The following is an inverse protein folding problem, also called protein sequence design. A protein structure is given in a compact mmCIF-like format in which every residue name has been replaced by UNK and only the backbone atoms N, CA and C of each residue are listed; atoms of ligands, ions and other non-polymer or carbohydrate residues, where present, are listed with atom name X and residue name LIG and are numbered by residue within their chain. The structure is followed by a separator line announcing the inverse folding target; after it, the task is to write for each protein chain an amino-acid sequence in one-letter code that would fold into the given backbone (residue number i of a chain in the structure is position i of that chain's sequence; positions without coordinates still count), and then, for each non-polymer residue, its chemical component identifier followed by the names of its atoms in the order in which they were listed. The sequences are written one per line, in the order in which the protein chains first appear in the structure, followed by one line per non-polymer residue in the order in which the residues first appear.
data_IF_396622088572
#
_entry.id   IF_396622088572
#
_cell.length_a   1.000
_cell.length_b   1.000
_cell.length_c   1.000
_cell.angle_alpha   90.00
_cell.angle_beta   90.00
_cell.angle_gamma   90.00
#
_symmetry.space_group_name_H-M   'P 1'
#
loop_
_entity.id
_entity.type
_entity.pdbx_description
1 polymer ?
#
# COMPACT_ATOMS: atom_id res chain seq x y z
N UNK A 1 72.13 47.46 -44.34
CA UNK A 1 71.63 47.87 -44.97
C UNK A 1 70.82 46.91 -46.33
N UNK A 2 70.22 46.29 -45.84
CA UNK A 2 70.00 45.08 -47.31
C UNK A 2 68.40 45.00 -47.92
N UNK A 3 69.02 44.86 -49.02
CA UNK A 3 67.94 45.49 -50.28
C UNK A 3 67.87 44.22 -51.18
N UNK A 4 66.52 43.75 -50.98
CA UNK A 4 65.35 43.24 -52.28
C UNK A 4 65.89 41.76 -52.98
N UNK A 5 65.25 41.39 -53.26
CA UNK A 5 64.28 40.99 -54.38
C UNK A 5 63.22 39.29 -53.72
N UNK A 6 62.15 39.71 -54.03
CA UNK A 6 61.30 38.31 -54.32
C UNK A 6 60.64 38.50 -55.04
N UNK A 7 60.23 37.57 -55.63
CA UNK A 7 59.37 37.76 -57.09
C UNK A 7 57.95 37.12 -56.85
N UNK A 8 57.22 37.66 -57.68
CA UNK A 8 55.93 37.23 -57.40
C UNK A 8 55.64 36.03 -58.28
N UNK A 9 55.26 35.08 -58.16
CA UNK A 9 54.80 34.29 -59.72
C UNK A 9 53.26 33.98 -59.47
N UNK A 10 52.56 34.30 -59.76
CA UNK A 10 51.00 33.99 -59.85
C UNK A 10 50.77 32.33 -60.44
N UNK A 11 49.99 31.44 -60.22
CA UNK A 11 49.25 30.40 -60.30
C UNK A 11 47.86 30.73 -60.44
N UNK A 12 47.35 30.37 -61.92
CA UNK A 12 46.01 30.15 -61.79
C UNK A 12 45.27 28.98 -62.20
N UNK A 13 44.57 28.64 -61.39
CA UNK A 13 43.95 27.24 -61.22
C UNK A 13 42.87 27.72 -61.25
N UNK A 14 42.31 27.06 -62.89
CA UNK A 14 41.00 26.73 -63.51
C UNK A 14 40.25 25.40 -62.66
N UNK A 15 39.03 26.03 -62.52
CA UNK A 15 37.71 25.00 -61.68
C UNK A 15 37.46 24.49 -63.31
N UNK A 16 37.27 23.15 -63.36
CA UNK A 16 36.17 22.52 -64.14
C UNK A 16 35.08 21.82 -63.10
N UNK A 17 34.38 22.72 -63.61
CA UNK A 17 33.12 21.87 -62.55
C UNK A 17 32.42 20.66 -63.41
N UNK A 18 32.38 19.69 -62.77
CA UNK A 18 31.89 18.15 -63.56
C UNK A 18 30.58 18.27 -62.71
N UNK A 19 29.49 18.24 -63.73
CA UNK A 19 28.02 18.28 -63.75
C UNK A 19 27.99 16.77 -63.65
N UNK A 20 27.42 16.34 -63.03
CA UNK A 20 26.83 14.55 -62.29
C UNK A 20 25.29 14.73 -61.77
N UNK A 21 24.52 14.48 -63.28
CA UNK A 21 23.05 14.81 -62.72
C UNK A 21 22.71 12.74 -62.37
N UNK A 22 22.39 12.96 -61.23
CA UNK A 22 21.82 11.61 -60.50
C UNK A 22 20.19 11.86 -60.91
N UNK A 23 20.17 10.81 -60.90
CA UNK A 23 18.42 10.33 -61.35
C UNK A 23 17.67 10.58 -60.04
N UNK A 24 16.24 11.56 -59.71
CA UNK A 24 15.95 11.46 -58.03
C UNK A 24 15.45 10.23 -57.92
N UNK A 25 15.37 9.98 -56.39
CA UNK A 25 14.84 9.16 -55.56
C UNK A 25 12.99 8.79 -55.78
N UNK A 26 12.95 7.38 -56.55
CA UNK A 26 11.25 7.39 -56.28
C UNK A 26 10.40 7.16 -55.22
N UNK A 27 9.81 7.87 -54.75
CA UNK A 27 8.55 8.23 -53.69
C UNK A 27 8.36 6.90 -53.22
N UNK A 28 8.78 6.18 -52.33
CA UNK A 28 8.05 5.01 -51.77
C UNK A 28 7.16 5.18 -51.19
N UNK A 29 6.01 5.50 -50.89
CA UNK A 29 4.50 5.99 -50.18
C UNK A 29 5.12 4.83 -48.73
N UNK A 30 5.39 5.08 -47.96
CA UNK A 30 5.47 4.89 -46.75
C UNK A 30 3.72 4.78 -46.49
N UNK A 31 3.71 3.40 -46.12
CA UNK A 31 1.62 3.44 -45.30
C UNK A 31 1.98 3.66 -44.25
N UNK A 32 0.60 4.43 -43.80
CA UNK A 32 1.35 5.14 -42.10
C UNK A 32 1.61 4.23 -41.05
N UNK A 33 2.00 4.15 -40.22
CA UNK A 33 2.61 3.93 -39.00
C UNK A 33 1.62 3.49 -38.06
N UNK A 34 0.93 2.04 -37.72
CA UNK A 34 0.22 1.64 -37.14
C UNK A 34 0.29 2.21 -35.76
N UNK A 35 -0.74 3.43 -35.01
CA UNK A 35 -0.45 3.96 -33.68
C UNK A 35 0.37 3.14 -32.91
N UNK A 36 0.78 3.74 -31.82
CA UNK A 36 1.63 2.36 -31.05
C UNK A 36 0.57 2.25 -30.03
N UNK A 37 0.33 0.60 -30.17
CA UNK A 37 -0.58 0.30 -29.21
C UNK A 37 -0.37 0.82 -27.80
N UNK A 38 -1.67 1.32 -27.49
CA UNK A 38 -2.22 1.52 -26.08
C UNK A 38 -0.70 1.27 -24.67
N UNK A 39 -0.17 1.82 -24.20
CA UNK A 39 0.94 1.41 -23.30
C UNK A 39 -0.46 0.70 -21.93
N UNK A 40 -0.25 -0.55 -21.72
CA UNK A 40 -0.94 -0.95 -20.60
C UNK A 40 -0.86 -0.01 -19.68
N UNK A 41 -2.36 0.62 -18.90
CA UNK A 41 -2.19 1.62 -18.16
C UNK A 41 -1.56 0.88 -16.89
N UNK A 42 -0.90 2.07 -16.35
CA UNK A 42 -0.27 1.38 -15.06
C UNK A 42 -0.68 1.77 -13.81
N UNK A 43 -1.98 2.15 -13.63
CA UNK A 43 -3.09 2.32 -12.74
C UNK A 43 -3.51 1.13 -11.73
N UNK A 44 -4.08 1.01 -10.73
CA UNK A 44 -4.44 0.07 -10.13
C UNK A 44 -4.45 0.16 -8.46
N UNK A 45 -5.09 -0.84 -8.00
CA UNK A 45 -4.72 -0.70 -6.52
C UNK A 45 -5.21 -2.54 -6.00
N UNK A 46 -3.92 -2.48 -5.48
CA UNK A 46 -4.24 -3.49 -4.50
C UNK A 46 -4.19 -3.69 -2.60
N UNK A 47 -4.79 -4.73 -2.20
CA UNK A 47 -5.15 -4.72 -0.79
C UNK A 47 -4.97 -5.82 0.05
N UNK A 48 -5.39 -5.76 1.26
CA UNK A 48 -5.02 -6.85 2.25
C UNK A 48 -5.90 -6.63 3.26
N UNK A 49 -6.44 -7.54 3.79
CA UNK A 49 -7.66 -8.01 4.83
C UNK A 49 -6.34 -8.95 6.07
N UNK A 50 -5.32 -9.28 6.31
CA UNK A 50 -4.96 -9.59 7.07
C UNK A 50 -3.83 -10.78 6.70
N UNK A 51 -2.64 -11.00 7.65
CA UNK A 51 -1.95 -12.00 7.51
C UNK A 51 -1.69 -13.17 8.71
N UNK A 52 -1.85 -14.33 8.91
CA UNK A 52 -1.67 -14.91 9.81
C UNK A 52 -2.39 -16.59 9.69
N UNK A 53 -2.94 -17.88 10.32
CA UNK A 53 -3.26 -18.61 10.47
C UNK A 53 -4.19 -19.07 9.90
N UNK A 54 -4.13 -18.59 8.33
CA UNK A 54 -5.61 -18.98 7.57
C UNK A 54 -6.09 -20.82 7.54
N UNK A 55 -6.99 -21.33 7.53
CA UNK A 55 -6.95 -22.46 7.10
C UNK A 55 -8.37 -22.46 6.22
N UNK A 56 -8.56 -23.13 5.11
CA UNK A 56 -9.49 -23.38 4.55
C UNK A 56 -11.02 -23.53 5.25
N UNK A 57 -10.63 -24.60 6.27
CA UNK A 57 -11.37 -25.15 6.97
C UNK A 57 -11.97 -24.01 8.07
N UNK A 58 -10.99 -23.20 8.90
CA UNK A 58 -11.21 -22.00 9.64
C UNK A 58 -11.69 -20.82 8.82
N UNK A 59 -12.02 -20.43 7.24
CA UNK A 59 -12.35 -19.27 6.80
C UNK A 59 -13.57 -20.06 6.49
N UNK A 60 -14.03 -21.39 6.02
CA UNK A 60 -15.29 -21.57 5.16
C UNK A 60 -16.79 -20.97 4.86
N UNK A 61 -16.93 -20.66 6.10
CA UNK A 61 -18.54 -20.11 6.52
C UNK A 61 -18.44 -18.59 5.91
N UNK A 62 -17.27 -17.84 6.18
CA UNK A 62 -17.14 -16.86 6.09
C UNK A 62 -16.34 -16.24 4.43
N UNK A 63 -15.88 -17.15 3.98
CA UNK A 63 -15.12 -17.24 2.66
C UNK A 63 -15.44 -16.54 1.35
N UNK A 64 -16.96 -16.47 1.24
CA UNK A 64 -17.43 -16.00 0.15
C UNK A 64 -17.85 -14.28 0.86
N UNK A 65 -18.26 -14.34 1.77
CA UNK A 65 -18.64 -13.13 2.96
C UNK A 65 -17.01 -12.20 2.72
N UNK A 66 -16.06 -12.79 2.80
CA UNK A 66 -15.01 -12.29 2.98
C UNK A 66 -14.37 -11.71 1.59
N UNK A 67 -14.95 -12.73 0.06
CA UNK A 67 -14.38 -12.30 -0.96
C UNK A 67 -15.16 -11.35 -1.72
N UNK A 68 -16.57 -11.47 -1.01
CA UNK A 68 -17.24 -10.16 -1.49
C UNK A 68 -17.06 -8.72 -0.91
N UNK A 69 -16.33 -8.20 0.35
CA UNK A 69 -16.14 -7.61 0.87
C UNK A 69 -14.80 -6.95 0.21
N UNK A 70 -13.83 -8.06 0.13
CA UNK A 70 -12.99 -7.67 -0.56
C UNK A 70 -12.82 -6.87 -1.60
N UNK A 71 -14.04 -7.42 -2.30
CA UNK A 71 -14.53 -7.34 -4.15
C UNK A 71 -15.05 -5.80 -4.12
N UNK A 72 -15.76 -5.48 -3.15
CA UNK A 72 -16.28 -4.00 -2.52
C UNK A 72 -15.57 -2.97 -2.50
N UNK A 73 -14.44 -3.46 -1.72
CA UNK A 73 -13.85 -2.38 -2.04
C UNK A 73 -12.85 -2.29 -2.56
N UNK A 74 -11.94 -2.76 -3.64
CA UNK A 74 -11.51 -3.27 -4.98
C UNK A 74 -11.93 -2.41 -5.69
N UNK A 75 -13.80 -2.55 -5.72
CA UNK A 75 -14.74 -1.80 -6.99
C UNK A 75 -14.51 -0.19 -6.39
N UNK A 76 -14.73 0.35 -5.16
CA UNK A 76 -14.57 1.27 -4.31
C UNK A 76 -13.09 2.02 -4.70
N UNK A 77 -11.98 1.43 -4.34
CA UNK A 77 -10.72 2.46 -4.71
C UNK A 77 -10.40 2.43 -6.16
N UNK A 78 -11.17 1.36 -7.02
CA UNK A 78 -10.61 1.54 -8.46
C UNK A 78 -11.85 2.13 -8.89
N UNK A 79 -12.79 2.65 -8.35
CA UNK A 79 -13.72 3.52 -9.40
C UNK A 79 -13.43 5.26 -9.53
N UNK A 80 -12.74 5.13 -7.94
CA UNK A 80 -11.75 6.49 -7.88
C UNK A 80 -11.15 6.33 -8.99
N UNK A 81 -10.14 5.59 -9.25
CA UNK A 81 -9.07 5.55 -10.15
C UNK A 81 -9.53 5.88 -11.59
N UNK A 82 -10.97 5.13 -12.00
CA UNK A 82 -11.32 4.75 -13.45
C UNK A 82 -11.60 6.29 -13.53
N UNK A 83 -12.11 6.84 -12.57
CA UNK A 83 -12.86 8.61 -12.74
C UNK A 83 -11.43 9.42 -12.49
N UNK A 84 -10.76 9.16 -12.75
CA UNK A 84 -9.18 10.28 -12.89
C UNK A 84 -8.99 10.37 -11.45
N UNK A 85 -9.66 10.00 -10.07
CA UNK A 85 -9.61 10.83 -9.04
C UNK A 85 -7.97 9.89 -8.52
N UNK A 86 -7.03 10.84 -6.97
CA UNK A 86 -6.26 10.46 -6.56
C UNK A 86 -5.94 9.08 -5.84
N UNK A 87 -4.65 8.60 -5.91
CA UNK A 87 -4.67 7.48 -5.51
C UNK A 87 -4.86 7.59 -4.04
N UNK A 88 -4.58 8.42 -2.94
CA UNK A 88 -5.25 9.05 -1.81
C UNK A 88 -6.56 8.67 -1.66
N UNK A 89 -7.54 9.45 -2.46
CA UNK A 89 -9.08 9.03 -2.70
C UNK A 89 -8.94 7.44 -3.07
N UNK A 90 -8.64 6.94 -3.50
CA UNK A 90 -8.62 5.23 -3.81
C UNK A 90 -8.00 4.20 -2.74
N UNK A 91 -7.06 4.81 -1.98
CA UNK A 91 -6.87 4.06 -0.74
C UNK A 91 -7.80 3.98 0.17
N UNK A 92 -8.33 5.22 0.67
CA UNK A 92 -9.19 5.74 1.69
C UNK A 92 -10.48 5.06 0.88
N UNK A 93 -10.85 5.16 -0.41
CA UNK A 93 -12.22 4.81 -0.85
C UNK A 93 -12.14 3.22 -0.01
N UNK A 94 -10.83 2.14 -0.29
CA UNK A 94 -10.97 1.01 -0.45
C UNK A 94 -11.48 0.78 1.05
N UNK A 95 -10.02 1.30 2.32
CA UNK A 95 -9.80 1.23 3.24
C UNK A 95 -11.51 1.07 4.15
N UNK A 96 -12.05 2.01 3.82
CA UNK A 96 -13.46 2.84 4.37
C UNK A 96 -14.41 1.28 3.78
N UNK A 97 -14.55 0.80 3.06
CA UNK A 97 -15.30 -0.13 2.86
C UNK A 97 -14.53 -1.51 3.88
N UNK A 98 -13.29 -1.67 4.31
CA UNK A 98 -12.58 -2.83 5.01
C UNK A 98 -13.30 -2.59 6.55
N UNK A 99 -13.00 -1.02 6.98
CA UNK A 99 -13.16 -0.54 7.91
C UNK A 99 -15.10 -0.74 8.52
N UNK A 100 -15.73 -0.43 7.64
CA UNK A 100 -17.31 -0.86 7.64
C UNK A 100 -17.74 -2.21 7.80
N UNK A 101 -17.06 -3.20 7.29
CA UNK A 101 -17.26 -4.87 7.28
C UNK A 101 -16.56 -5.22 8.76
N UNK A 102 -17.95 -6.14 8.94
CA UNK A 102 -17.18 -6.37 10.46
C UNK A 102 -16.45 -8.30 10.34
N UNK A 103 -15.91 -8.57 9.34
CA UNK A 103 -14.93 -9.75 8.82
C UNK A 103 -14.08 -9.12 9.28
N UNK A 104 -13.32 -8.14 9.39
CA UNK A 104 -11.96 -7.69 9.09
C UNK A 104 -11.64 -7.46 10.67
N UNK A 105 -10.35 -7.37 11.02
CA UNK A 105 -9.64 -6.51 12.19
C UNK A 105 -9.68 -4.72 11.74
N UNK A 106 -10.47 -4.38 11.57
CA UNK A 106 -10.49 -2.76 11.58
C UNK A 106 -11.82 -2.05 11.61
N UNK A 107 -12.00 -0.90 12.11
CA UNK A 107 -13.40 0.01 12.57
C UNK A 107 -14.29 -1.46 13.18
N UNK A 108 -15.90 -1.37 12.81
CA UNK A 108 -16.58 -2.64 12.68
C UNK A 108 -16.08 -3.57 13.46
N UNK A 109 -15.16 -4.28 12.65
CA UNK A 109 -14.69 -5.85 13.18
C UNK A 109 -13.22 -5.83 13.99
N UNK A 110 -12.82 -4.72 14.66
CA UNK A 110 -11.56 -4.59 15.34
C UNK A 110 -11.73 -5.85 16.37
N UNK A 111 -10.81 -6.28 17.11
CA UNK A 111 -10.25 -6.81 18.17
C UNK A 111 -10.52 -6.45 19.41
N UNK A 112 -10.82 -6.85 20.81
CA UNK A 112 -11.00 -6.54 22.10
C UNK A 112 -9.33 -6.30 22.46
N UNK A 113 -9.29 -4.99 23.82
CA UNK A 113 -8.04 -4.99 24.39
C UNK A 113 -8.68 -6.27 25.80
N UNK A 114 -7.52 -6.01 26.57
CA UNK A 114 -7.77 -7.17 27.75
C UNK A 114 -9.15 -6.61 28.76
N UNK A 115 -9.41 -5.04 28.92
CA UNK A 115 -10.37 -4.30 29.22
C UNK A 115 -11.28 -4.56 28.77
N UNK A 116 -11.72 -5.21 27.67
CA UNK A 116 -12.69 -5.87 26.75
C UNK A 116 -13.16 -4.17 25.86
N UNK A 117 -12.25 -3.74 25.59
CA UNK A 117 -12.86 -2.12 24.76
C UNK A 117 -12.48 -2.26 23.25
N UNK A 118 -12.48 -1.58 22.45
CA UNK A 118 -12.02 -1.62 21.07
C UNK A 118 -10.35 -0.14 20.66
N UNK A 119 -9.57 -0.25 20.57
CA UNK A 119 -8.88 0.82 20.47
C UNK A 119 -7.96 0.90 18.87
N UNK A 120 -8.64 1.76 18.06
CA UNK A 120 -8.28 1.52 16.76
C UNK A 120 -6.95 2.51 16.36
N UNK A 121 -6.17 2.01 15.36
CA UNK A 121 -4.56 2.48 14.63
C UNK A 121 -5.27 2.79 13.15
N UNK A 122 -4.31 4.03 12.65
CA UNK A 122 -4.46 4.04 10.75
C UNK A 122 -3.53 4.83 10.51
N UNK A 123 -2.88 4.43 9.50
CA UNK A 123 -2.07 5.88 8.87
C UNK A 123 -2.67 5.58 7.53
N UNK A 124 -2.19 6.93 6.90
CA UNK A 124 -2.14 7.39 4.98
C UNK A 124 -0.55 7.66 4.47
N UNK A 125 -0.26 7.54 3.66
CA UNK A 125 0.27 8.59 3.12
C UNK A 125 0.54 8.62 1.74
N UNK A 126 0.57 10.16 1.25
CA UNK A 126 1.22 10.40 0.26
C UNK A 126 2.62 10.06 -0.83
N UNK A 127 2.75 9.53 -1.72
CA UNK A 127 4.22 9.20 -2.38
C UNK A 127 4.56 10.31 -3.10
N UNK A 128 3.51 11.12 -3.64
CA UNK A 128 4.09 12.17 -4.33
C UNK A 128 4.32 13.14 -3.74
N UNK A 129 3.74 13.93 -2.35
CA UNK A 129 4.15 14.61 -1.59
C UNK A 129 5.22 14.38 -0.30
N UNK A 130 5.17 13.27 -0.16
CA UNK A 130 5.84 12.49 1.09
C UNK A 130 4.64 12.86 2.35
N UNK A 131 3.32 13.65 2.47
CA UNK A 131 3.02 13.91 3.24
C UNK A 131 2.34 12.45 4.05
N UNK A 132 2.28 12.34 5.21
CA UNK A 132 1.45 11.46 6.18
C UNK A 132 0.66 11.81 7.37
N UNK A 133 -0.18 11.25 7.60
CA UNK A 133 -1.22 11.47 8.43
C UNK A 133 -1.28 10.04 9.14
N UNK A 134 -1.85 9.77 10.51
CA UNK A 134 -1.71 8.54 11.23
C UNK A 134 -2.47 9.18 12.80
N UNK A 135 -3.32 8.13 12.96
CA UNK A 135 -4.05 8.17 14.25
C UNK A 135 -3.97 6.92 14.89
N UNK A 136 -3.61 6.77 16.40
CA UNK A 136 -3.66 5.50 17.22
C UNK A 136 -4.28 5.45 18.68
N UNK A 137 -5.10 4.60 19.10
CA UNK A 137 -5.48 4.21 20.32
C UNK A 137 -6.68 4.78 20.09
N UNK A 138 -7.54 5.13 19.08
CA UNK A 138 -8.82 5.79 18.93
C UNK A 138 -9.89 5.02 19.45
N UNK A 139 -11.05 5.44 20.26
CA UNK A 139 -11.68 4.50 21.41
C UNK A 139 -13.42 4.76 20.50
N UNK A 140 -13.72 5.81 19.93
CA UNK A 140 -15.29 6.92 19.36
C UNK A 140 -14.96 7.05 17.86
N UNK A 141 -14.31 6.86 16.91
CA UNK A 141 -13.90 7.12 15.26
C UNK A 141 -13.91 5.83 14.65
N UNK A 142 -15.77 5.96 14.04
CA UNK A 142 -15.76 5.02 13.39
C UNK A 142 -15.36 4.74 12.04
N UNK A 143 -14.67 5.16 11.44
CA UNK A 143 -13.09 5.29 10.24
C UNK A 143 -12.22 5.86 10.49
N UNK A 144 -11.12 5.09 11.25
CA UNK A 144 -9.84 6.18 11.46
C UNK A 144 -8.87 6.42 10.37
N UNK A 145 -9.08 5.67 9.31
CA UNK A 145 -8.14 6.03 8.20
C UNK A 145 -9.26 7.62 7.82
N UNK A 146 -10.44 8.04 7.82
CA UNK A 146 -10.31 9.48 7.35
C UNK A 146 -9.72 10.06 8.46
N UNK A 147 -9.62 9.91 9.77
CA UNK A 147 -8.89 10.75 10.57
C UNK A 147 -7.46 11.03 10.31
N UNK A 148 -7.46 10.06 10.30
CA UNK A 148 -5.87 9.80 9.86
C UNK A 148 -5.39 11.05 8.28
N UNK A 149 -6.26 10.55 7.50
CA UNK A 149 -6.17 11.79 6.32
C UNK A 149 -6.11 13.32 6.48
N UNK A 150 -7.35 13.37 7.47
CA UNK A 150 -7.67 14.68 8.32
C UNK A 150 -6.56 15.21 9.17
N UNK A 151 -5.75 14.68 9.95
CA UNK A 151 -4.29 15.01 10.34
C UNK A 151 -3.40 15.45 9.16
N UNK A 152 -3.21 14.58 8.42
CA UNK A 152 -2.19 14.84 6.92
C UNK A 152 -2.80 15.92 6.71
N UNK A 153 -4.39 16.60 6.42
CA UNK A 153 -4.29 17.86 5.56
C UNK A 153 -4.63 19.04 6.08
N UNK A 154 -5.33 18.90 7.61
CA UNK A 154 -6.03 20.44 8.26
C UNK A 154 -5.45 20.24 9.46
N UNK A 155 -3.84 19.33 9.61
CA UNK A 155 -2.85 19.90 10.81
C UNK A 155 -1.51 19.95 9.98
N UNK A 156 -0.59 20.42 10.95
CA UNK A 156 0.89 20.75 10.64
C UNK A 156 1.46 19.53 11.19
N UNK A 157 1.18 18.25 11.92
CA UNK A 157 1.11 16.89 12.23
C UNK A 157 1.29 15.84 11.52
N UNK A 158 1.67 14.99 11.78
CA UNK A 158 1.97 13.81 10.93
C UNK A 158 0.94 12.43 12.22
N UNK A 159 1.45 12.78 13.27
CA UNK A 159 0.64 11.81 14.26
C UNK A 159 -0.11 12.17 15.26
N UNK A 160 -1.52 12.22 15.45
CA UNK A 160 -2.11 11.69 16.83
C UNK A 160 -2.48 10.95 17.34
N UNK A 161 -2.79 10.89 19.21
CA UNK A 161 -3.23 9.54 19.40
C UNK A 161 -4.30 9.88 21.09
N UNK A 162 -4.83 9.33 21.23
CA UNK A 162 -6.09 8.76 21.91
C UNK A 162 -7.03 9.98 22.06
N UNK A 163 -7.64 10.46 22.99
CA UNK A 163 -8.13 11.69 23.67
C UNK A 163 -7.96 13.01 22.43
N UNK A 164 -6.32 12.98 22.33
CA UNK A 164 -6.36 14.37 21.36
C UNK A 164 -6.65 14.25 20.20
N UNK A 165 -6.46 12.97 19.84
CA UNK A 165 -6.87 13.22 18.23
C UNK A 165 -8.44 12.86 18.17
N UNK A 166 -9.12 12.32 18.91
CA UNK A 166 -10.13 12.86 18.83
C UNK A 166 -11.41 14.28 19.23
N UNK A 167 -10.31 14.75 20.06
CA UNK A 167 -10.58 16.24 20.16
C UNK A 167 -9.99 16.94 18.92
N UNK A 168 -9.67 16.80 18.25
CA UNK A 168 -8.66 17.17 16.74
C UNK A 168 -10.32 17.12 15.61
N UNK A 169 -10.35 15.54 15.63
CA UNK A 169 -11.55 15.19 15.17
C UNK A 169 -12.92 16.08 15.31
N UNK A 170 -13.20 16.73 16.27
CA UNK A 170 -14.46 17.34 17.03
C UNK A 170 -14.71 18.74 16.41
N UNK A 171 -13.00 18.92 16.37
CA UNK A 171 -13.04 20.76 16.28
C UNK A 171 -12.93 20.50 14.44
N UNK A 172 -12.26 19.93 13.70
CA UNK A 172 -12.38 20.01 12.26
C UNK A 172 -13.87 19.27 11.65
N UNK A 173 -14.82 18.77 12.35
CA UNK A 173 -15.78 18.47 12.26
C UNK A 173 -15.95 17.39 11.09
N UNK A 174 -16.82 16.39 10.49
CA UNK A 174 -16.98 16.03 8.98
C UNK A 174 -16.55 14.19 9.69
N UNK A 175 -16.34 13.66 10.89
CA UNK A 175 -16.13 12.60 11.47
C UNK A 175 -17.09 12.08 11.50
N UNK A 176 -17.71 10.54 11.68
CA UNK A 176 -18.37 9.92 12.51
C UNK A 176 -17.81 9.71 13.44
N UNK A 177 -18.79 9.82 14.72
CA UNK A 177 -18.35 9.34 16.04
C UNK A 177 -19.79 8.62 16.63
N UNK A 178 -19.01 7.10 17.12
CA UNK A 178 -19.79 6.08 17.46
C UNK A 178 -19.17 5.96 19.13
N UNK A 179 -20.35 5.18 19.07
CA UNK A 179 -20.09 4.53 20.59
C UNK A 179 -18.89 2.84 20.32
N UNK A 180 -18.62 2.23 21.19
CA UNK A 180 -18.22 1.62 21.57
C UNK A 180 -18.48 -0.12 20.84
N UNK A 181 -19.79 -0.10 21.18
CA UNK A 181 -21.09 -1.41 21.12
C UNK A 181 -20.69 -1.35 19.62
N UNK A 182 -20.68 -0.30 18.04
CA UNK A 182 -20.81 -0.04 17.07
C UNK A 182 -19.65 -1.63 16.35
N UNK A 183 -18.12 -1.29 17.04
CA UNK A 183 -17.17 -2.55 16.90
C UNK A 183 -17.35 -3.36 17.16
N UNK A 184 -18.03 -4.04 18.13
CA UNK A 184 -18.44 -5.56 18.33
C UNK A 184 -18.93 -6.23 17.23
N UNK A 185 -18.13 -7.44 17.95
CA UNK A 185 -18.90 -8.67 17.27
C UNK A 185 -18.44 -9.58 17.67
N UNK A 186 -19.61 -10.69 17.54
CA UNK A 186 -19.39 -12.21 18.75
C UNK A 186 -18.14 -12.98 18.82
N UNK A 187 -17.77 -12.76 17.14
CA UNK A 187 -16.42 -13.48 16.92
C UNK A 187 -15.03 -12.66 17.72
N UNK A 188 -15.25 -11.18 17.43
CA UNK A 188 -14.03 -10.69 17.71
C UNK A 188 -13.82 -10.85 19.59
N UNK A 189 -14.92 -10.72 20.22
CA UNK A 189 -15.58 -10.62 21.62
C UNK A 189 -14.95 -12.33 22.24
N UNK A 190 -15.60 -13.85 21.23
CA UNK A 190 -14.89 -14.90 21.92
C UNK A 190 -13.69 -14.95 21.37
N UNK A 191 -13.28 -14.59 20.66
CA UNK A 191 -11.19 -14.75 20.63
C UNK A 191 -11.01 -13.79 21.77
N UNK A 192 -11.05 -12.95 22.19
CA UNK A 192 -10.56 -12.52 23.67
C UNK A 192 -11.08 -12.90 24.70
N UNK A 193 -12.34 -13.61 24.95
CA UNK A 193 -12.28 -14.89 26.05
C UNK A 193 -11.94 -16.48 25.98
N UNK A 194 -11.01 -16.66 24.81
CA UNK A 194 -10.19 -17.86 24.36
C UNK A 194 -8.91 -17.40 25.14
N UNK A 195 -8.56 -15.80 25.03
CA UNK A 195 -7.12 -15.53 25.12
C UNK A 195 -6.91 -15.77 26.66
N UNK A 196 -7.84 -14.66 26.96
CA UNK A 196 -8.20 -14.39 28.86
C UNK A 196 -7.85 -16.05 29.63
N UNK A 197 -9.09 -16.90 28.84
CA UNK A 197 -8.92 -18.04 29.38
C UNK A 197 -7.24 -18.80 29.09
N UNK A 198 -6.89 -18.92 27.91
CA UNK A 198 -5.62 -20.01 27.83
C UNK A 198 -4.13 -18.28 28.80
N UNK A 199 -4.21 -17.44 28.66
CA UNK A 199 -3.35 -16.35 29.63
C UNK A 199 -3.37 -17.19 31.37
N UNK A 200 -5.13 -17.33 31.91
CA UNK A 200 -5.00 -18.12 32.64
C UNK A 200 -4.71 -19.19 33.16
N UNK A 201 -4.63 -20.18 32.26
CA UNK A 201 -3.80 -21.65 31.52
C UNK A 201 -2.35 -21.47 31.98
N UNK A 202 -1.63 -19.91 31.62
CA UNK A 202 -0.38 -20.08 31.12
C UNK A 202 0.06 -21.40 29.82
N UNK A 203 -0.88 -21.35 29.35
CA UNK A 203 -0.98 -22.00 28.19
C UNK A 203 -0.30 -20.70 26.96
N UNK A 204 0.10 -21.32 26.07
CA UNK A 204 0.92 -20.91 24.78
C UNK A 204 -0.36 -19.99 24.08
N UNK A 205 -0.76 -18.79 23.89
CA UNK A 205 -1.48 -18.11 23.51
C UNK A 205 -1.57 -18.79 22.51
N UNK A 206 -3.42 -18.87 21.55
CA UNK A 206 -3.10 -19.31 20.43
C UNK A 206 -2.95 -18.51 19.39
N UNK A 207 -2.01 -18.30 18.54
CA UNK A 207 -1.83 -17.39 17.32
C UNK A 207 -3.09 -16.76 16.96
N UNK A 208 -3.25 -15.50 17.11
CA UNK A 208 -4.67 -15.29 17.01
C UNK A 208 -4.58 -14.37 15.63
N UNK A 209 -5.11 -14.82 14.57
CA UNK A 209 -5.14 -13.99 13.63
C UNK A 209 -4.60 -12.49 13.64
N UNK A 210 -3.68 -12.05 12.77
CA UNK A 210 -2.84 -10.76 12.36
C UNK A 210 -3.84 -9.78 11.59
N UNK A 211 -5.44 -9.81 11.75
CA UNK A 211 -6.68 -9.14 10.73
C UNK A 211 -6.38 -7.68 10.39
N UNK A 212 -4.65 -6.99 9.84
CA UNK A 212 -5.02 -5.68 9.72
C UNK A 212 -5.31 -5.81 8.31
N UNK A 213 -6.06 -4.41 7.84
CA UNK A 213 -6.26 -4.07 6.39
C UNK A 213 -5.50 -2.83 5.72
N UNK A 214 -5.05 -2.97 4.56
CA UNK A 214 -4.45 -2.21 3.97
C UNK A 214 -4.76 -2.22 2.52
N UNK A 215 -4.17 -1.08 2.11
CA UNK A 215 -4.64 -0.44 0.57
C UNK A 215 -3.37 0.25 -0.22
N UNK A 216 -2.84 -0.30 -1.25
CA UNK A 216 -2.03 1.12 -1.94
C UNK A 216 -2.61 0.80 -3.54
N UNK A 217 -2.31 2.32 -4.19
CA UNK A 217 -3.05 2.66 -5.06
C UNK A 217 -1.70 3.63 -6.31
N UNK A 218 -1.56 3.06 -7.37
CA UNK A 218 -0.92 3.73 -8.56
C UNK A 218 -2.25 3.99 -9.14
N UNK A 219 -2.65 5.93 -9.05
CA UNK A 219 -3.28 7.10 -9.64
C UNK A 219 -3.07 6.77 -11.69
N UNK A 220 -3.81 7.56 -12.44
CA UNK A 220 -3.35 8.22 -13.87
C UNK A 220 -2.39 8.68 -14.21
N UNK A 221 -1.99 9.39 -12.95
CA UNK A 221 -1.56 10.61 -12.78
C UNK A 221 0.36 10.27 -12.06
N UNK A 222 0.40 8.79 -12.31
CA UNK A 222 1.88 8.32 -11.75
C UNK A 222 1.90 8.67 -10.45
N UNK A 223 1.22 8.93 -9.46
CA UNK A 223 0.85 8.86 -8.48
C UNK A 223 0.61 7.62 -7.22
N UNK A 224 1.43 7.15 -6.06
CA UNK A 224 1.56 6.35 -5.25
C UNK A 224 1.05 6.90 -3.72
N UNK A 225 -0.13 6.12 -3.39
CA UNK A 225 -0.53 6.13 -1.77
C UNK A 225 -0.57 4.45 -1.21
N UNK A 226 -0.58 4.76 -0.42
CA UNK A 226 -0.19 3.92 0.91
C UNK A 226 -1.56 4.38 1.99
N UNK A 227 -2.36 3.11 2.74
CA UNK A 227 -3.19 3.50 4.05
C UNK A 227 -3.21 2.19 4.58
N UNK A 228 -3.11 1.59 5.75
CA UNK A 228 -3.18 0.91 6.73
C UNK A 228 -4.06 1.35 7.76
N UNK A 229 -5.00 0.09 8.52
CA UNK A 229 -6.12 0.62 9.63
C UNK A 229 -6.10 -1.08 10.36
N UNK A 230 -6.53 -0.88 11.72
CA UNK A 230 -5.97 -2.17 12.71
C UNK A 230 -7.08 -1.61 13.34
N UNK A 231 -7.34 -2.73 14.34
CA UNK A 231 -8.27 -2.82 15.98
C UNK A 231 -7.20 -3.52 16.60
N UNK A 232 -5.57 -3.75 16.45
CA UNK A 232 -4.25 -3.94 16.92
C UNK A 232 -4.25 -5.45 17.30
N UNK A 233 -3.94 -6.39 18.23
CA UNK A 233 -3.84 -7.42 18.66
C UNK A 233 -5.08 -7.69 19.61
N UNK A 234 -5.58 -8.99 19.50
CA UNK A 234 -6.20 -9.65 20.69
C UNK A 234 -5.88 -9.21 22.15
N UNK A 235 -6.46 -9.00 23.19
CA UNK A 235 -6.26 -8.88 24.30
C UNK A 235 -4.37 -7.63 24.97
N UNK A 236 -4.45 -7.24 23.84
CA UNK A 236 -3.25 -5.81 23.89
C UNK A 236 -3.89 -5.14 24.89
N UNK A 237 -3.25 -4.87 25.80
CA UNK A 237 -2.95 -4.13 26.85
C UNK A 237 -2.33 -2.69 26.75
N UNK A 238 -2.48 -2.22 28.16
CA UNK A 238 -1.93 -0.38 27.87
C UNK A 238 -1.65 0.48 27.07
N UNK A 239 -2.83 0.40 26.18
CA UNK A 239 -2.71 1.25 25.13
C UNK A 239 -1.13 1.22 23.81
N UNK A 240 -1.38 -0.68 24.10
CA UNK A 240 -0.45 -0.60 22.78
C UNK A 240 -0.71 -0.40 22.03
N UNK A 241 0.47 0.17 20.62
CA UNK A 241 0.35 0.70 19.16
C UNK A 241 1.34 -0.45 18.44
N UNK A 242 0.60 -0.91 17.62
CA UNK A 242 1.33 -2.15 16.53
C UNK A 242 2.08 -0.76 15.03
N UNK A 243 2.30 -1.46 14.29
CA UNK A 243 3.18 -0.95 13.25
C UNK A 243 1.90 -0.10 12.42
N UNK A 244 0.75 -0.40 12.20
CA UNK A 244 -0.41 0.13 11.48
C UNK A 244 0.11 1.81 11.13
N UNK A 245 0.08 2.62 12.45
CA UNK A 245 0.13 4.09 12.38
C UNK A 245 1.19 4.67 12.27
N UNK A 246 2.63 3.66 12.03
CA UNK A 246 3.97 4.05 11.99
C UNK A 246 4.03 3.81 10.78
N UNK A 247 4.34 5.62 9.87
CA UNK A 247 5.16 5.77 8.74
C UNK A 247 6.41 4.76 8.70
N UNK A 248 6.43 4.56 7.37
CA UNK A 248 8.21 3.51 7.03
C UNK A 248 7.84 1.91 8.15
N UNK A 249 6.72 1.50 8.72
CA UNK A 249 6.31 0.37 9.27
C UNK A 249 5.62 -0.75 8.92
N UNK A 250 3.91 0.11 8.59
CA UNK A 250 2.75 -0.22 8.76
C UNK A 250 2.61 -0.01 7.24
N UNK A 251 3.00 1.72 7.16
CA UNK A 251 2.53 1.89 5.81
C UNK A 251 3.76 2.77 5.55
N UNK A 252 3.68 2.89 4.08
CA UNK A 252 4.92 3.96 3.45
C UNK A 252 4.44 3.85 1.68
N UNK A 253 5.16 5.57 1.24
CA UNK A 253 4.79 5.60 -0.11
C UNK A 253 5.77 6.90 -0.75
N UNK A 254 6.29 6.51 -1.75
CA UNK A 254 7.34 7.12 -2.46
C UNK A 254 7.12 6.89 -4.26
N UNK A 255 6.90 8.15 -4.72
CA UNK A 255 7.01 7.97 -6.08
C UNK A 255 8.17 7.79 -6.66
N UNK A 256 9.35 7.87 -5.85
CA UNK A 256 10.36 7.31 -6.55
C UNK A 256 10.43 6.10 -6.29
N UNK A 257 9.89 5.13 -6.07
CA UNK A 257 10.18 3.77 -5.49
C UNK A 257 8.92 2.94 -5.36
N UNK A 258 8.44 2.71 -4.41
CA UNK A 258 7.27 1.87 -3.89
C UNK A 258 6.26 2.78 -3.00
N UNK A 259 4.87 1.99 -3.14
CA UNK A 259 3.91 2.00 -1.83
C UNK A 259 3.69 0.51 -1.58
N UNK A 260 3.60 1.17 0.03
CA UNK A 260 3.68 -0.38 0.97
C UNK A 260 2.77 -0.52 2.07
N UNK A 261 2.10 -1.61 2.24
CA UNK A 261 0.68 -1.57 2.87
C UNK A 261 1.16 -2.80 3.80
N UNK A 262 1.35 -2.95 5.01
CA UNK A 262 1.54 -4.44 5.99
C UNK A 262 0.85 -4.92 7.04
N UNK A 263 0.89 -5.77 6.90
CA UNK A 263 0.03 -6.58 8.17
C UNK A 263 1.17 -7.75 8.75
N UNK A 264 0.72 -8.11 10.16
CA UNK A 264 1.72 -9.30 10.83
C UNK A 264 1.97 -8.99 12.17
N UNK A 265 2.67 -9.34 13.05
CA UNK A 265 3.12 -9.40 14.07
C UNK A 265 4.17 -7.47 14.35
N UNK A 266 3.27 -6.65 14.83
CA UNK A 266 3.90 -5.31 14.87
C UNK A 266 4.96 -4.77 15.02
N UNK A 267 5.52 -5.29 16.57
CA UNK A 267 6.47 -5.53 17.19
C UNK A 267 8.08 -5.57 15.69
N UNK A 268 7.64 -7.17 15.61
CA UNK A 268 8.57 -6.98 14.14
C UNK A 268 8.95 -5.69 13.21
N UNK A 269 7.51 -5.35 12.51
CA UNK A 269 7.42 -4.59 11.48
C UNK A 269 7.87 -3.19 12.09
N UNK A 270 7.66 -2.93 13.24
CA UNK A 270 8.44 -1.55 13.88
C UNK A 270 10.08 -1.56 14.20
N UNK A 271 10.49 -2.62 14.17
CA UNK A 271 11.86 -3.12 15.00
C UNK A 271 12.87 -2.90 13.59
N UNK A 272 12.22 -3.25 12.37
CA UNK A 272 12.70 -3.85 11.06
C UNK A 272 12.57 -2.73 9.96
N UNK A 273 11.38 -1.46 10.45
CA UNK A 273 11.38 -0.46 9.69
C UNK A 273 10.85 -1.06 8.00
N UNK A 274 9.85 -2.26 8.14
CA UNK A 274 9.46 -2.86 7.03
C UNK A 274 9.33 -2.71 5.66
N UNK A 275 8.18 -1.22 5.99
CA UNK A 275 8.09 -0.87 4.62
C UNK A 275 8.88 -0.03 3.84
N UNK A 276 9.59 0.88 4.71
CA UNK A 276 10.67 1.55 4.46
C UNK A 276 11.78 1.29 3.54
N UNK A 277 12.17 -0.20 4.23
CA UNK A 277 13.35 -0.68 3.89
C UNK A 277 12.94 -1.62 2.75
N UNK A 278 11.93 -1.72 2.74
CA UNK A 278 11.15 -2.82 1.06
C UNK A 278 11.48 -0.91 0.00
N UNK A 279 10.73 -0.22 -0.06
CA UNK A 279 11.32 0.97 -0.96
C UNK A 279 12.44 1.36 -0.68
N UNK A 280 13.17 1.41 0.30
CA UNK A 280 14.95 1.50 0.12
C UNK A 280 15.86 0.53 -0.75
N UNK A 281 15.17 -0.82 -0.55
CA UNK A 281 15.89 -1.51 -1.29
C UNK A 281 15.32 -1.77 -2.88
N UNK A 282 13.89 -1.14 -2.94
CA UNK A 282 13.89 -0.78 -4.86
C UNK A 282 14.19 0.57 -4.68
N UNK A 283 14.74 1.52 -4.56
CA UNK A 283 15.34 2.77 -4.59
C UNK A 283 16.59 2.73 -4.55
N UNK A 284 17.51 2.42 -3.71
CA UNK A 284 18.82 2.51 -3.55
C UNK A 284 19.69 0.68 -3.94
N UNK A 285 19.11 0.42 -4.59
CA UNK A 285 19.51 -1.14 -4.72
C UNK A 285 19.11 -1.63 -6.19
N UNK A 286 17.94 -0.80 -6.52
CA UNK A 286 17.22 -0.72 -7.71
C UNK A 286 16.38 -2.62 -7.83
N UNK A 287 16.05 -3.07 -6.88
CA UNK A 287 15.43 -4.57 -6.79
C UNK A 287 14.05 -4.53 -7.48
N UNK A 288 13.42 -5.38 -7.84
CA UNK A 288 12.13 -5.41 -8.45
C UNK A 288 11.07 -5.48 -6.77
N UNK A 289 10.40 -4.64 -6.58
CA UNK A 289 9.00 -4.56 -5.48
C UNK A 289 8.84 -5.84 -4.83
N UNK A 290 9.15 -7.12 -5.89
CA UNK A 290 8.89 -8.29 -4.90
C UNK A 290 9.96 -8.90 -4.41
N UNK A 291 11.59 -8.84 -4.87
CA UNK A 291 12.31 -9.30 -4.68
C UNK A 291 12.97 -8.26 -3.51
N UNK A 292 12.69 -7.27 -3.18
CA UNK A 292 13.05 -6.58 -1.87
C UNK A 292 11.77 -6.99 -1.01
N UNK A 293 10.69 -7.21 -1.44
CA UNK A 293 9.75 -7.78 0.00
C UNK A 293 10.00 -8.81 0.47
N UNK A 294 10.75 -9.70 -0.04
CA UNK A 294 10.87 -11.19 -0.14
C UNK A 294 12.37 -11.39 0.64
N UNK A 295 13.43 -10.51 0.21
CA UNK A 295 14.78 -9.97 1.18
C UNK A 295 14.46 -10.29 2.44
N UNK A 296 13.36 -8.99 3.33
CA UNK A 296 12.70 -9.04 4.54
C UNK A 296 12.26 -10.11 5.10
N UNK A 297 10.80 -10.30 4.62
CA UNK A 297 9.50 -10.73 4.57
C UNK A 297 10.23 -12.45 4.95
N UNK A 298 10.69 -12.86 4.02
CA UNK A 298 10.56 -14.45 4.06
C UNK A 298 12.76 -14.58 4.37
N UNK A 299 13.40 -13.65 4.00
CA UNK A 299 14.88 -13.37 4.24
C UNK A 299 15.11 -12.90 5.64
N UNK A 300 14.53 -12.25 6.36
CA UNK A 300 15.03 -11.19 7.62
C UNK A 300 14.01 -11.68 8.95
N UNK A 301 12.89 -11.40 8.58
CA UNK A 301 12.16 -11.73 9.52
C UNK A 301 11.35 -13.06 9.49
N UNK A 302 11.11 -14.45 8.77
CA UNK A 302 10.56 -15.21 9.16
C UNK A 302 11.85 -16.52 10.19
N UNK A 303 13.01 -16.24 9.64
CA UNK A 303 13.99 -16.83 10.99
C UNK A 303 14.19 -16.30 12.27
N UNK A 304 13.34 -15.41 12.86
CA UNK A 304 13.45 -15.14 13.68
C UNK A 304 11.95 -14.84 14.31
N UNK A 305 11.29 -15.21 13.81
CA UNK A 305 9.75 -15.56 14.30
C UNK A 305 8.55 -14.47 14.01
N UNK A 306 9.26 -13.69 12.93
CA UNK A 306 8.14 -11.95 12.10
C UNK A 306 8.00 -13.01 11.28
N UNK A 307 6.22 -13.03 11.89
CA UNK A 307 5.34 -13.29 11.06
C UNK A 307 4.38 -12.31 10.52
N UNK A 308 3.52 -12.60 9.26
CA UNK A 308 3.30 -11.15 8.37
C UNK A 308 3.43 -11.45 7.27
N UNK A 309 2.61 -10.70 6.11
CA UNK A 309 2.90 -9.95 5.28
C UNK A 309 2.65 -8.53 4.76
N UNK A 310 2.99 -8.04 3.50
CA UNK A 310 2.93 -7.25 2.78
C UNK A 310 2.43 -7.23 1.20
N UNK A 311 1.64 -6.27 0.95
CA UNK A 311 1.30 -5.62 -0.46
C UNK A 311 2.06 -4.34 -0.79
N UNK A 312 2.08 -4.47 -2.07
CA UNK A 312 2.77 -3.17 -2.83
C UNK A 312 2.46 -3.05 -4.18
N UNK A 313 2.90 -1.26 -4.59
CA UNK A 313 2.52 -1.18 -5.75
C UNK A 313 4.28 -0.39 -6.33
N UNK A 314 4.83 -0.81 -7.13
CA UNK A 314 6.00 0.01 -7.83
C UNK A 314 5.13 1.42 -8.41
N UNK A 315 5.79 2.36 -8.61
CA UNK A 315 5.97 3.57 -9.85
C UNK A 315 5.49 2.73 -11.63
N UNK A 316 6.18 1.58 -11.44
CA UNK A 316 5.70 0.44 -13.19
C UNK A 316 4.51 0.15 -13.11
N UNK A 317 3.79 -0.03 -11.86
CA UNK A 317 2.41 -0.66 -11.41
C UNK A 317 2.53 -2.06 -11.27
N UNK A 318 3.83 -2.49 -11.42
CA UNK A 318 4.19 -3.65 -10.50
C UNK A 318 3.62 -4.57 -9.29
N UNK A 319 2.93 -5.40 -9.13
CA UNK A 319 2.05 -5.57 -7.68
C UNK A 319 3.10 -6.55 -7.32
N UNK A 320 2.95 -6.30 -5.92
CA UNK A 320 3.83 -7.16 -4.62
C UNK A 320 2.92 -7.78 -3.78
N UNK A 321 3.15 -9.10 -3.37
CA UNK A 321 2.35 -9.65 -2.25
C UNK A 321 3.19 -10.81 -1.78
N UNK A 322 3.78 -10.10 -0.70
CA UNK A 322 4.23 -11.23 -0.01
C UNK A 322 4.14 -11.88 1.74
N UNK A 323 4.57 -12.74 2.12
CA UNK A 323 4.24 -12.81 3.08
C UNK A 323 4.46 -14.68 3.33
N UNK A 324 4.72 -14.27 4.75
CA UNK A 324 5.53 -15.88 5.22
C UNK A 324 4.54 -16.52 6.53
N UNK A 325 2.92 -16.10 6.40
CA UNK A 325 2.12 -16.64 7.19
C UNK A 325 1.41 -18.21 6.20
N UNK A 326 0.36 -18.96 6.66
CA UNK A 326 -0.18 -19.93 6.12
C UNK A 326 -1.35 -19.39 5.11
N UNK A 327 -1.68 -17.95 5.32
CA UNK A 327 -2.38 -17.36 4.45
C UNK A 327 -2.48 -15.44 4.74
N UNK A 328 -2.66 -15.21 3.47
CA UNK A 328 -2.97 -13.95 3.38
C UNK A 328 -4.13 -13.00 2.41
N UNK A 329 -5.43 -12.71 2.94
CA UNK A 329 -6.75 -12.22 2.24
C UNK A 329 -5.79 -11.26 1.25
N UNK A 330 -6.30 -11.16 0.60
CA UNK A 330 -5.26 -10.20 -0.76
C UNK A 330 -6.08 -10.21 -1.66
N UNK A 331 -5.84 -8.89 -2.49
CA UNK A 331 -6.81 -8.51 -3.89
C UNK A 331 -6.78 -7.80 -4.58
N UNK A 332 -6.25 -7.78 -6.07
CA UNK A 332 -5.75 -6.74 -7.00
C UNK A 332 -6.43 -6.06 -7.78
N UNK A 333 -6.71 -5.37 -8.57
CA UNK A 333 -7.49 -4.90 -9.29
C UNK A 333 -6.71 -3.86 -10.71
N UNK A 334 -6.09 -3.75 -11.43
CA UNK A 334 -5.90 -3.52 -12.65
C UNK A 334 -6.79 -2.43 -13.33
N UNK A 335 -6.46 -1.47 -14.47
CA UNK A 335 -7.51 -1.08 -15.40
C UNK A 335 -8.20 -1.58 -15.85
N UNK A 336 -8.41 -3.07 -16.23
CA UNK A 336 -9.03 -3.91 -17.17
C UNK A 336 -9.88 -3.95 -16.00
N UNK A 337 -10.15 -3.19 -14.68
CA UNK A 337 -11.21 -3.72 -13.88
C UNK A 337 -11.95 -5.05 -13.27
N UNK A 338 -10.83 -6.19 -13.61
CA UNK A 338 -10.86 -7.48 -12.93
C UNK A 338 -10.49 -7.58 -11.28
N UNK A 339 -11.22 -8.01 -10.76
CA UNK A 339 -10.71 -8.59 -9.21
C UNK A 339 -9.90 -9.97 -9.61
N UNK A 340 -8.88 -9.62 -8.96
CA UNK A 340 -8.09 -11.34 -8.41
C UNK A 340 -8.30 -10.80 -6.64
N UNK A 341 -8.90 -11.84 -6.36
CA UNK A 341 -8.54 -12.30 -4.92
C UNK A 341 -8.07 -13.79 -4.36
N UNK A 342 -7.62 -13.79 -3.55
CA UNK A 342 -7.01 -15.04 -3.14
C UNK A 342 -6.59 -14.56 -1.60
N UNK A 343 -6.45 -15.97 -0.82
CA UNK A 343 -6.54 -15.89 0.81
C UNK A 343 -5.23 -17.22 0.72
N UNK A 344 -4.66 -18.18 0.49
CA UNK A 344 -3.98 -19.35 0.72
C UNK A 344 -2.99 -18.90 -0.57
N UNK A 345 -1.30 -19.26 0.11
CA UNK A 345 -0.25 -19.19 -0.19
C UNK A 345 0.38 -20.02 -2.05
N UNK A 346 -0.91 -21.04 -2.19
CA UNK A 346 -0.92 -21.75 -3.37
C UNK A 346 -2.08 -21.09 -4.49
N UNK A 347 -3.27 -19.86 -4.42
CA UNK A 347 -3.79 -19.71 -4.89
C UNK A 347 -3.46 -18.37 -5.60
N UNK A 348 -3.03 -18.70 -7.05
CA UNK A 348 -2.83 -18.34 -8.53
C UNK A 348 -1.02 -18.19 -8.56
N UNK A 349 -0.44 -19.50 -8.47
CA UNK A 349 0.25 -20.42 -9.08
C UNK A 349 0.22 -21.01 -10.08
#
# INVERSE_FOLDING_TARGET
MGTHHTARIAILAALLTYSCSQPAPTAQTQAPAAAPAAQPSKWGIVIHTGAGNFTLAGIAERRDAMRAAMNDALMAGHKVLAGGGSSLDAVQAAIVILEDSPLFNAGKGAVFTHEGSNELDASIMDGGTMRAGAVAGLKHIKNPIKLARLVMEKSPHVMMAGEGAEAFAKEQGGIEFVNQRYFYTERAWKALQDALAAEKKKAAQADDHHGTVGAVALDQHGNLAAATSTGGLTNKRFGRIGDSPIIGAGTYANNQSCGVSSTGIGEFWIRYTVAHDICARVQYKNMSIQAAADAIVQGELKPIGGEGGVIGLDSHGNVMMSFNTSGMGRGYMGADGKPTIMFMADEGK
#
